data_IF_861109217990
#
_entry.id   IF_861109217990
#
_cell.length_a   1.000
_cell.length_b   1.000
_cell.length_c   1.000
_cell.angle_alpha   90.00
_cell.angle_beta   90.00
_cell.angle_gamma   90.00
#
_symmetry.space_group_name_H-M   'P 1'
#
loop_
_entity.id
_entity.type
_entity.pdbx_description
1 polymer ?
#
# COMPACT_ATOMS: atom_id res chain seq x y z
N UNK A 1 6.69 -0.40 -3.93
CA UNK A 1 5.89 -0.18 -3.44
C UNK A 1 4.17 0.16 -4.25
N UNK A 2 3.66 -0.30 -4.17
CA UNK A 2 2.24 0.26 -4.67
C UNK A 2 0.74 -0.37 -3.42
N UNK A 3 -0.08 0.30 -3.23
CA UNK A 3 -1.15 -0.34 -2.73
C UNK A 3 -2.04 -0.28 -3.16
N UNK A 4 -3.08 -1.56 -3.69
CA UNK A 4 -3.95 -1.09 -4.88
C UNK A 4 -5.23 -1.03 -4.23
N UNK A 5 -6.81 -0.59 -4.46
CA UNK A 5 -7.74 -0.32 -3.80
C UNK A 5 -8.20 -1.51 -3.30
N UNK A 6 -8.74 -1.86 -4.47
CA UNK A 6 -8.99 -3.73 -4.64
C UNK A 6 -8.66 -4.52 -3.72
N UNK A 7 -7.37 -4.30 -2.93
CA UNK A 7 -6.83 -5.35 -2.00
C UNK A 7 -7.03 -4.95 -1.13
N UNK A 8 -7.66 -3.46 -0.55
CA UNK A 8 -7.43 -3.14 0.71
C UNK A 8 -8.50 -3.69 2.04
N UNK A 9 -10.11 -4.17 1.55
CA UNK A 9 -10.93 -5.58 2.42
C UNK A 9 -10.07 -6.57 2.51
N UNK A 10 -9.48 -7.20 1.65
CA UNK A 10 -8.51 -8.60 2.10
C UNK A 10 -7.48 -8.24 2.98
N UNK A 11 -6.52 -7.66 2.86
CA UNK A 11 -5.64 -6.68 3.59
C UNK A 11 -6.17 -6.68 5.00
N UNK A 12 -7.28 -5.61 4.94
CA UNK A 12 -7.99 -5.48 6.48
C UNK A 12 -8.43 -6.59 7.29
N UNK A 13 -8.84 -7.41 6.44
CA UNK A 13 -9.82 -8.41 6.94
C UNK A 13 -8.72 -9.50 7.76
N UNK A 14 -7.24 -9.84 7.39
CA UNK A 14 -6.61 -10.47 7.46
C UNK A 14 -5.57 -9.93 8.40
N UNK A 15 -5.48 -8.70 8.92
CA UNK A 15 -4.96 -7.77 9.87
C UNK A 15 -5.88 -8.47 10.94
N UNK A 16 -7.12 -7.94 10.88
CA UNK A 16 -8.30 -8.13 12.20
C UNK A 16 -8.20 -9.31 12.65
N UNK A 17 -8.23 -10.25 11.72
CA UNK A 17 -8.93 -11.62 11.96
C UNK A 17 -7.29 -12.59 12.29
N UNK A 18 -6.21 -12.21 12.35
CA UNK A 18 -4.71 -12.71 12.58
C UNK A 18 -4.74 -11.84 14.01
N UNK A 19 -4.80 -10.72 14.38
CA UNK A 19 -4.74 -10.22 15.90
C UNK A 19 -5.94 -10.54 16.46
N UNK A 20 -7.00 -10.70 16.10
CA UNK A 20 -8.27 -11.31 16.98
C UNK A 20 -8.01 -12.60 17.55
N UNK A 21 -7.24 -13.58 16.32
CA UNK A 21 -6.84 -14.95 16.22
C UNK A 21 -5.65 -15.26 17.31
N UNK A 22 -4.71 -14.57 17.42
CA UNK A 22 -3.71 -14.58 18.56
C UNK A 22 -4.25 -13.93 19.87
N UNK A 23 -5.08 -13.51 19.83
CA UNK A 23 -5.47 -12.72 20.89
C UNK A 23 -4.71 -11.37 21.31
N UNK A 24 -4.02 -10.65 20.52
CA UNK A 24 -3.22 -9.26 20.80
C UNK A 24 -4.32 -8.22 20.74
N UNK A 25 -6.24 -8.87 20.43
CA UNK A 25 -6.96 -7.43 20.56
C UNK A 25 -8.15 -7.96 20.63
N UNK A 26 -9.70 -7.54 20.98
CA UNK A 26 -10.79 -8.01 21.40
C UNK A 26 -11.11 -7.19 20.28
N UNK A 27 -12.25 -7.60 19.34
CA UNK A 27 -13.45 -7.32 18.38
C UNK A 27 -14.61 -7.15 18.99
N UNK A 28 -15.29 -7.10 19.65
CA UNK A 28 -17.10 -7.55 18.76
C UNK A 28 -17.46 -7.68 18.01
N UNK A 29 -17.37 -5.83 17.43
CA UNK A 29 -18.28 -6.04 15.96
C UNK A 29 -16.39 -6.24 15.01
N UNK A 30 -16.00 -7.40 14.53
CA UNK A 30 -14.70 -7.67 13.69
C UNK A 30 -14.93 -7.18 12.30
N UNK A 31 -16.37 -7.26 12.26
CA UNK A 31 -16.72 -6.40 10.74
C UNK A 31 -16.10 -4.55 10.66
N UNK A 32 -16.78 -3.84 11.64
CA UNK A 32 -16.97 -2.91 11.94
C UNK A 32 -14.94 -2.34 12.23
N UNK A 33 -14.29 -2.92 12.93
CA UNK A 33 -12.89 -2.49 13.35
C UNK A 33 -12.26 -3.05 11.84
N UNK A 34 -12.95 -4.15 10.90
CA UNK A 34 -11.86 -4.09 9.51
C UNK A 34 -12.17 -2.53 8.66
N UNK A 35 -13.92 -2.36 8.93
CA UNK A 35 -13.90 -0.68 8.11
C UNK A 35 -12.83 0.29 8.38
N UNK A 36 -12.67 0.20 9.99
CA UNK A 36 -11.93 1.01 10.50
C UNK A 36 -10.35 1.27 10.06
N UNK A 37 -10.01 -0.37 10.32
CA UNK A 37 -8.36 -0.69 9.37
C UNK A 37 -8.62 0.08 7.94
N UNK A 38 -9.46 -0.76 6.68
CA UNK A 38 -10.11 -0.14 5.57
C UNK A 38 -9.57 1.72 5.61
N UNK A 39 -10.28 2.09 6.33
CA UNK A 39 -10.09 3.70 6.57
C UNK A 39 -8.72 3.96 6.13
N UNK A 40 -7.95 3.58 7.15
CA UNK A 40 -6.33 3.97 7.07
C UNK A 40 -5.48 3.80 6.11
N UNK A 41 -6.16 2.78 5.40
CA UNK A 41 -5.06 1.72 3.92
C UNK A 41 -5.62 2.96 2.95
N UNK A 42 -6.62 2.92 2.97
CA UNK A 42 -7.45 4.13 1.79
C UNK A 42 -7.09 5.34 1.56
N UNK A 43 -6.61 6.19 2.76
CA UNK A 43 -5.98 7.51 3.68
C UNK A 43 -4.90 7.63 3.29
N UNK A 44 -4.13 6.79 3.48
CA UNK A 44 -2.45 6.46 2.63
C UNK A 44 -2.78 6.31 1.19
N UNK A 45 -3.41 5.83 -0.06
CA UNK A 45 -3.46 6.17 -0.93
C UNK A 45 -4.12 7.16 -1.15
N UNK A 46 -4.89 7.93 -0.31
CA UNK A 46 -5.66 9.64 -0.80
C UNK A 46 -4.54 9.95 -0.71
N UNK A 47 -3.80 10.15 0.88
CA UNK A 47 -2.81 11.05 0.64
C UNK A 47 -1.14 10.79 -0.68
N UNK A 48 -1.06 9.79 -0.87
CA UNK A 48 0.36 9.26 -1.92
C UNK A 48 -0.66 10.30 -3.46
N UNK A 49 -1.36 9.83 -3.32
CA UNK A 49 -2.08 10.72 -4.71
C UNK A 49 -1.98 12.08 -4.29
N UNK A 50 -2.73 12.68 -3.45
CA UNK A 50 -2.75 14.37 -3.37
C UNK A 50 -1.14 14.69 -3.06
N UNK A 51 0.02 13.93 -2.32
CA UNK A 51 1.37 14.70 -2.37
C UNK A 51 1.48 14.47 -3.79
N UNK A 52 1.82 13.46 -4.25
CA UNK A 52 2.09 13.73 -6.19
C UNK A 52 1.46 14.54 -7.09
N UNK A 53 0.02 15.30 -6.96
CA UNK A 53 -0.76 16.10 -7.62
C UNK A 53 -0.29 17.67 -7.31
N UNK A 54 0.09 17.59 -5.82
CA UNK A 54 0.32 19.13 -5.14
C UNK A 54 1.89 19.13 -5.85
N UNK A 55 3.13 17.98 -5.87
CA UNK A 55 4.28 18.22 -6.49
C UNK A 55 3.95 18.29 -8.07
N UNK A 56 3.41 17.86 -8.66
CA UNK A 56 3.62 18.20 -9.98
C UNK A 56 2.77 19.63 -9.81
N UNK A 57 1.59 20.40 -9.26
CA UNK A 57 1.20 21.72 -9.54
C UNK A 57 2.65 22.32 -9.25
N UNK A 58 3.01 22.28 -7.96
CA UNK A 58 3.83 22.87 -7.55
C UNK A 58 5.16 23.09 -8.93
N UNK A 59 5.52 21.88 -9.23
CA UNK A 59 6.56 21.93 -10.49
C UNK A 59 6.11 23.24 -11.57
N UNK A 60 4.89 22.73 -11.98
CA UNK A 60 4.55 23.88 -12.77
C UNK A 60 4.56 25.27 -12.51
N UNK A 61 3.77 25.70 -11.17
CA UNK A 61 3.90 26.73 -10.63
C UNK A 61 5.31 27.42 -10.60
N UNK A 62 6.03 26.96 -10.70
CA UNK A 62 7.76 27.19 -10.68
C UNK A 62 8.46 27.56 -11.88
N UNK A 63 7.59 26.63 -12.51
CA UNK A 63 8.11 26.28 -13.92
C UNK A 63 9.67 25.51 -14.08
N UNK A 64 9.36 24.58 -13.01
CA UNK A 64 11.03 23.80 -12.79
C UNK A 64 11.02 22.17 -14.10
N UNK A 65 12.30 21.71 -14.21
CA UNK A 65 12.26 20.59 -14.71
C UNK A 65 11.57 19.59 -14.21
N UNK A 66 10.77 18.85 -14.86
CA UNK A 66 10.59 17.43 -14.40
C UNK A 66 11.08 16.55 -13.87
N UNK A 67 12.75 16.48 -13.48
CA UNK A 67 13.31 15.69 -13.15
C UNK A 67 13.64 16.47 -11.43
N UNK A 68 12.98 17.49 -10.72
CA UNK A 68 12.81 17.75 -9.73
C UNK A 68 11.77 17.20 -8.95
N UNK A 69 10.78 16.61 -9.48
CA UNK A 69 9.36 15.98 -8.93
C UNK A 69 9.71 15.08 -7.81
N UNK A 70 10.31 14.20 -7.69
CA UNK A 70 10.54 13.00 -7.05
C UNK A 70 11.20 13.92 -5.56
N UNK A 71 12.35 14.94 -5.65
CA UNK A 71 12.49 15.96 -4.73
C UNK A 71 10.91 16.70 -4.16
N UNK A 72 10.74 17.43 -4.42
CA UNK A 72 9.53 18.10 -4.09
C UNK A 72 8.21 17.07 -3.40
N UNK A 73 8.25 16.17 -4.34
CA UNK A 73 7.45 14.98 -3.94
C UNK A 73 7.91 14.63 -2.16
N UNK A 74 9.07 14.34 -2.00
CA UNK A 74 9.69 13.87 -0.77
C UNK A 74 9.34 15.38 0.27
N UNK A 75 10.19 16.42 -0.37
CA UNK A 75 10.03 17.72 0.50
C UNK A 75 8.34 17.70 1.17
N UNK A 76 6.86 17.64 0.22
CA UNK A 76 5.78 17.72 0.83
C UNK A 76 5.55 16.87 1.77
N UNK A 77 5.73 15.40 1.28
CA UNK A 77 5.74 14.25 2.32
C UNK A 77 6.06 14.42 3.73
N UNK A 78 7.19 14.96 3.83
CA UNK A 78 7.95 15.12 5.14
C UNK A 78 7.46 16.28 5.79
N UNK A 79 7.02 17.36 4.66
CA UNK A 79 6.00 18.45 5.33
C UNK A 79 4.88 17.80 6.45
N UNK A 80 3.61 16.80 5.57
CA UNK A 80 2.50 15.85 6.05
C UNK A 80 3.30 15.02 6.78
N UNK A 81 4.29 14.85 7.20
CA UNK A 81 4.79 13.30 7.91
C UNK A 81 4.49 11.87 7.13
N UNK A 82 4.17 12.01 6.24
CA UNK A 82 4.07 11.04 5.13
C UNK A 82 5.05 10.00 4.67
N UNK A 83 4.99 8.78 4.52
CA UNK A 83 6.23 8.01 4.00
C UNK A 83 6.11 7.09 2.94
N UNK A 84 6.66 7.25 2.26
CA UNK A 84 6.58 6.42 0.83
C UNK A 84 7.86 5.19 0.55
N UNK A 85 7.53 4.30 -0.27
CA UNK A 85 8.08 2.88 -0.39
C UNK A 85 8.13 2.53 0.83
N UNK A 86 9.52 1.68 0.60
CA UNK A 86 9.81 0.93 2.42
C UNK A 86 9.47 1.45 3.47
N UNK A 87 9.77 2.64 3.60
CA UNK A 87 8.96 3.12 4.72
C UNK A 87 7.52 3.32 5.24
N UNK A 88 6.70 3.12 3.94
CA UNK A 88 5.42 3.79 3.77
C UNK A 88 4.50 2.33 4.50
N UNK A 89 5.33 1.27 4.69
CA UNK A 89 4.66 0.11 5.41
C UNK A 89 4.80 0.27 6.69
N UNK A 90 5.71 0.72 7.88
CA UNK A 90 5.70 1.58 8.77
C UNK A 90 5.19 2.43 9.28
N UNK A 91 4.92 3.03 8.08
CA UNK A 91 4.15 4.27 8.45
C UNK A 91 2.84 3.77 8.40
N UNK A 92 2.19 2.98 7.80
CA UNK A 92 0.58 2.26 7.93
C UNK A 92 0.28 1.15 9.07
N UNK A 93 1.79 0.61 9.08
CA UNK A 93 1.70 -0.31 11.11
C UNK A 93 1.68 0.74 12.11
N UNK A 94 2.23 2.01 11.94
CA UNK A 94 2.13 2.95 13.15
C UNK A 94 1.04 3.69 12.98
N UNK A 95 0.14 3.99 12.01
CA UNK A 95 -1.56 4.56 11.90
C UNK A 95 -2.39 3.01 12.17
N UNK A 96 -2.14 2.22 11.95
CA UNK A 96 -2.97 1.32 12.68
C UNK A 96 -2.77 0.88 13.87
N UNK A 97 -1.85 1.17 14.36
CA UNK A 97 -1.87 1.02 15.97
C UNK A 97 -2.56 1.95 16.56
N UNK A 98 -2.38 3.43 16.19
CA UNK A 98 -2.54 4.65 16.70
C UNK A 98 -4.46 4.64 16.87
N UNK A 99 -4.92 3.89 15.53
CA UNK A 99 -6.38 3.25 15.13
C UNK A 99 -6.92 2.56 16.10
N UNK A 100 -6.33 1.49 16.52
CA UNK A 100 -6.74 0.65 17.04
C UNK A 100 -7.20 1.45 18.42
N UNK A 101 -5.96 2.06 19.41
CA UNK A 101 -5.90 2.98 20.44
C UNK A 101 -7.39 3.75 20.75
N UNK A 102 -7.62 3.96 19.57
CA UNK A 102 -8.79 5.09 19.16
C UNK A 102 -10.04 4.48 19.19
N UNK A 103 -9.87 3.63 18.08
CA UNK A 103 -11.60 2.88 17.46
C UNK A 103 -12.25 2.26 18.87
N UNK A 104 -13.93 2.86 18.70
CA UNK A 104 -14.78 2.53 19.33
C UNK A 104 -14.63 1.08 19.29
N UNK A 105 -14.42 0.57 17.98
CA UNK A 105 -14.73 -0.87 17.30
C UNK A 105 -13.55 -1.39 17.90
N UNK A 106 -12.70 -1.42 19.08
CA UNK A 106 -11.65 -2.52 19.27
C UNK A 106 -11.53 -2.04 20.97
N UNK A 107 -12.59 -3.46 21.52
CA UNK A 107 -12.37 -3.11 22.92
C UNK A 107 -11.11 -3.59 24.00
N UNK A 108 -10.29 -3.89 23.84
CA UNK A 108 -9.19 -4.41 24.25
C UNK A 108 -8.43 -4.80 23.16
N UNK A 109 -7.14 -4.12 24.08
CA UNK A 109 -5.74 -4.41 23.61
C UNK A 109 -4.98 -5.28 24.37
N UNK A 110 -4.09 -5.91 24.23
CA UNK A 110 -3.56 -7.00 25.23
C UNK A 110 -1.63 -6.81 24.48
N UNK A 111 -1.27 -6.86 23.43
CA UNK A 111 -0.32 -6.72 22.80
C UNK A 111 0.62 -5.54 23.23
N UNK A 112 1.67 -4.90 23.27
CA UNK A 112 2.51 -4.01 23.02
C UNK A 112 2.67 -3.34 21.27
N UNK A 113 2.27 -2.05 21.43
CA UNK A 113 2.34 -1.72 19.77
C UNK A 113 3.54 -2.18 19.17
N UNK A 114 4.52 -2.45 19.57
CA UNK A 114 5.68 -3.43 18.80
C UNK A 114 5.25 -4.52 18.23
N UNK A 115 4.69 -5.22 19.05
CA UNK A 115 4.21 -6.53 18.68
C UNK A 115 2.85 -6.50 17.32
N UNK A 116 2.14 -5.34 17.80
CA UNK A 116 1.26 -5.53 16.77
C UNK A 116 1.82 -4.83 15.40
N UNK A 117 2.71 -3.87 15.72
CA UNK A 117 3.40 -4.38 14.36
C UNK A 117 4.29 -5.22 13.98
N UNK A 118 4.83 -5.64 14.45
CA UNK A 118 5.55 -6.89 14.04
C UNK A 118 4.69 -7.86 12.92
N UNK A 119 3.30 -8.28 13.47
CA UNK A 119 2.35 -9.31 12.99
C UNK A 119 2.07 -8.29 11.72
N UNK A 120 1.63 -7.31 11.40
CA UNK A 120 1.04 -6.24 10.67
C UNK A 120 1.99 -6.18 9.56
N UNK A 121 3.40 -6.07 9.66
CA UNK A 121 4.42 -5.85 8.97
C UNK A 121 4.15 -6.82 7.79
N UNK A 122 4.59 -8.75 8.05
CA UNK A 122 4.02 -8.93 7.15
C UNK A 122 3.14 -9.22 6.19
N UNK A 123 1.70 -8.94 6.80
CA UNK A 123 0.51 -9.21 5.87
C UNK A 123 0.52 -8.33 4.98
N UNK A 124 0.93 -6.72 5.42
CA UNK A 124 1.35 -5.84 4.53
C UNK A 124 2.20 -6.23 3.56
N UNK A 125 3.79 -6.64 3.80
CA UNK A 125 4.77 -7.01 2.59
C UNK A 125 4.08 -7.83 2.02
N UNK A 126 3.71 -8.87 2.07
CA UNK A 126 2.82 -10.05 1.21
C UNK A 126 1.76 -9.46 0.18
N UNK A 127 1.23 -8.39 0.39
CA UNK A 127 0.25 -7.90 -0.14
C UNK A 127 0.48 -6.74 -1.28
N UNK A 128 1.83 -6.24 -0.68
CA UNK A 128 2.10 -5.16 -1.15
C UNK A 128 3.50 -5.35 -2.61
N UNK A 129 4.11 -6.27 -2.15
CA UNK A 129 4.97 -7.09 -3.29
C UNK A 129 4.23 -7.76 -4.23
N UNK A 130 3.00 -7.48 -4.43
CA UNK A 130 2.37 -8.17 -5.56
C UNK A 130 2.68 -7.51 -7.13
N UNK A 131 3.37 -6.47 -6.93
CA UNK A 131 3.83 -6.11 -8.32
C UNK A 131 4.96 -6.75 -8.78
N UNK A 132 6.00 -7.02 -7.76
CA UNK A 132 7.09 -7.68 -8.25
C UNK A 132 6.99 -8.98 -8.67
N UNK A 133 5.84 -9.98 -8.04
CA UNK A 133 5.32 -11.54 -8.49
C UNK A 133 4.68 -10.96 -9.67
N UNK A 134 3.57 -9.91 -10.21
CA UNK A 134 3.26 -9.79 -11.62
C UNK A 134 4.66 -9.56 -12.37
N UNK A 135 5.79 -8.48 -12.16
CA UNK A 135 6.63 -8.57 -12.98
C UNK A 135 7.82 -9.98 -13.40
N UNK A 136 7.83 -10.37 -12.60
CA UNK A 136 8.19 -11.88 -12.28
C UNK A 136 7.70 -12.99 -13.04
N UNK A 137 6.23 -13.06 -12.87
CA UNK A 137 5.22 -13.78 -14.33
C UNK A 137 5.33 -13.46 -15.46
N UNK A 138 5.39 -11.88 -15.54
CA UNK A 138 5.07 -11.32 -17.12
C UNK A 138 6.44 -11.94 -17.82
N UNK A 139 7.82 -11.28 -17.45
CA UNK A 139 9.41 -11.56 -17.59
C UNK A 139 9.13 -13.23 -18.07
N UNK A 140 8.77 -14.17 -17.10
CA UNK A 140 8.88 -15.45 -17.68
C UNK A 140 7.93 -15.95 -18.69
N UNK A 141 6.44 -15.08 -19.05
CA UNK A 141 5.97 -15.88 -19.91
C UNK A 141 6.50 -15.05 -21.24
N UNK A 142 7.10 -13.86 -21.28
CA UNK A 142 7.54 -12.98 -22.30
C UNK A 142 8.89 -13.31 -22.54
N UNK A 143 9.43 -14.56 -22.15
CA UNK A 143 11.10 -15.19 -21.91
C UNK A 143 11.60 -15.10 -23.33
N UNK A 144 10.44 -15.63 -24.30
CA UNK A 144 11.41 -15.75 -25.79
C UNK A 144 11.54 -14.69 -26.60
N UNK A 145 11.02 -13.07 -26.41
CA UNK A 145 11.16 -11.25 -27.05
C UNK A 145 12.47 -11.10 -26.30
N UNK A 146 13.44 -10.44 -27.11
CA UNK A 146 14.45 -9.86 -26.66
C UNK A 146 13.97 -8.34 -26.04
N UNK A 147 14.37 -8.33 -24.79
CA UNK A 147 14.35 -7.28 -23.73
C UNK A 147 14.42 -5.83 -24.65
N UNK A 148 13.85 -4.42 -24.37
CA UNK A 148 14.21 -3.37 -25.13
C UNK A 148 13.98 -3.77 -26.49
N UNK A 149 13.51 -4.40 -27.48
CA UNK A 149 12.16 -4.11 -28.40
C UNK A 149 10.88 -3.74 -28.20
N UNK A 150 10.48 -3.19 -29.42
CA UNK A 150 9.10 -2.25 -29.68
C UNK A 150 8.17 -3.28 -29.30
N UNK A 151 8.39 -4.43 -30.24
CA UNK A 151 7.32 -5.76 -29.63
C UNK A 151 7.69 -6.43 -28.14
N UNK A 152 8.82 -6.25 -27.70
CA UNK A 152 8.88 -6.43 -26.21
C UNK A 152 8.05 -6.03 -24.97
N UNK A 153 8.14 -4.47 -25.52
CA UNK A 153 7.13 -3.61 -25.05
C UNK A 153 5.90 -3.30 -25.07
N UNK A 154 4.87 -3.53 -26.40
CA UNK A 154 3.78 -3.60 -26.35
C UNK A 154 3.36 -5.57 -25.45
N UNK A 155 3.88 -6.51 -25.78
CA UNK A 155 3.37 -7.56 -25.02
C UNK A 155 3.73 -7.74 -23.45
N UNK A 156 5.02 -7.29 -22.93
CA UNK A 156 4.86 -6.67 -21.66
C UNK A 156 3.38 -6.41 -21.01
N UNK A 157 3.61 -4.97 -21.65
CA UNK A 157 1.93 -4.75 -21.04
C UNK A 157 0.61 -5.14 -21.52
N UNK A 158 0.19 -5.84 -22.85
CA UNK A 158 -0.60 -6.68 -22.65
C UNK A 158 -0.82 -7.82 -21.36
N UNK A 159 0.70 -8.25 -21.50
CA UNK A 159 0.60 -9.51 -20.65
C UNK A 159 0.05 -9.31 -18.99
N UNK A 160 1.01 -7.91 -18.70
CA UNK A 160 0.82 -7.66 -17.39
C UNK A 160 -0.77 -6.86 -17.00
N UNK A 161 -1.50 -6.68 -17.85
CA UNK A 161 -2.55 -6.24 -17.81
C UNK A 161 -3.32 -7.33 -17.63
N UNK A 162 -3.07 -8.62 -18.44
CA UNK A 162 -3.52 -9.60 -18.47
C UNK A 162 -3.82 -10.43 -16.96
N UNK A 163 -2.40 -10.53 -16.57
CA UNK A 163 -1.52 -10.73 -15.42
C UNK A 163 -2.91 -10.21 -14.16
N UNK A 164 -2.52 -8.51 -14.00
CA UNK A 164 -3.56 -7.96 -13.40
C UNK A 164 -4.71 -8.34 -12.81
N UNK A 165 -5.51 -8.22 -14.09
CA UNK A 165 -6.93 -9.10 -14.53
C UNK A 165 -7.03 -10.29 -13.71
N UNK A 166 -6.43 -11.17 -13.74
CA UNK A 166 -6.30 -12.30 -12.66
C UNK A 166 -5.99 -12.33 -11.74
N UNK A 167 -5.27 -11.23 -11.04
CA UNK A 167 -5.19 -10.93 -9.70
C UNK A 167 -6.18 -10.51 -8.88
N UNK A 168 -7.17 -9.96 -9.93
CA UNK A 168 -8.77 -9.03 -9.68
C UNK A 168 -8.15 -7.22 -9.38
N UNK A 169 -7.40 -6.86 -10.17
CA UNK A 169 -6.72 -5.39 -9.58
C UNK A 169 -6.09 -5.33 -11.16
N UNK A 170 -6.85 -3.69 -11.39
CA UNK A 170 -6.90 -3.20 -12.32
C UNK A 170 -6.08 -1.69 -12.45
#
# INVERSE_FOLDING_TARGET
MRLYKEKIPNIAEDIITQLCKDGDIVCDAPKEAQLDAESVLLEYVRMNSEITELAKARLESAKLPYSNLGRLKKTIADEKGFQFGDDGIRYICNQMVELFLQSNNVDEIFSEDYILRTKIEPILQKHLSIDDAIDAEVRKRIKNLEEGTGTWDVEYREMEKRIKSKYGID
#
